data_IF_871806333782
#
_entry.id   IF_871806333782
#
_cell.length_a   1.000
_cell.length_b   1.000
_cell.length_c   1.000
_cell.angle_alpha   90.00
_cell.angle_beta   90.00
_cell.angle_gamma   90.00
#
_symmetry.space_group_name_H-M   'P 1'
#
loop_
_entity.id
_entity.type
_entity.pdbx_description
1 polymer ?
#
# COMPACT_ATOMS: atom_id res chain seq x y z
N UNK A 1 -6.54 -27.76 -13.23
CA UNK A 1 -7.16 -26.17 -12.68
C UNK A 1 -6.99 -26.35 -11.57
N UNK A 2 -6.77 -25.03 -10.87
CA UNK A 2 -5.99 -24.64 -9.35
C UNK A 2 -8.20 -25.17 -8.62
N UNK A 3 -8.12 -25.41 -7.29
CA UNK A 3 -9.40 -25.90 -6.77
C UNK A 3 -9.70 -24.18 -6.50
N UNK A 4 -11.09 -23.68 -6.76
CA UNK A 4 -11.77 -22.40 -6.27
C UNK A 4 -11.71 -22.50 -4.78
N UNK A 5 -11.31 -21.48 -3.54
CA UNK A 5 -10.86 -21.56 -2.36
C UNK A 5 -9.49 -22.21 -1.68
N UNK A 6 -8.66 -22.87 -2.53
CA UNK A 6 -7.39 -23.18 -2.42
C UNK A 6 -6.53 -22.21 -2.35
N UNK A 7 -6.44 -21.32 -1.56
CA UNK A 7 -5.15 -20.27 -1.43
C UNK A 7 -3.77 -20.79 -1.59
N UNK A 8 -3.27 -22.24 -0.67
CA UNK A 8 -2.32 -22.52 -0.26
C UNK A 8 -1.25 -22.06 -1.63
N UNK A 9 -1.79 -22.37 -3.10
CA UNK A 9 -1.04 -22.56 -4.14
C UNK A 9 -0.97 -21.05 -4.97
N UNK A 10 -1.85 -20.08 -4.71
CA UNK A 10 -1.45 -18.79 -4.71
C UNK A 10 -0.31 -18.07 -4.27
N UNK A 11 -0.31 -18.47 -2.62
CA UNK A 11 0.62 -17.69 -1.71
C UNK A 11 2.09 -18.07 -2.61
N UNK A 12 1.80 -19.87 -2.71
CA UNK A 12 3.15 -20.19 -3.10
C UNK A 12 3.74 -19.50 -4.69
N UNK A 13 2.41 -19.00 -4.84
CA UNK A 13 3.16 -18.10 -6.76
C UNK A 13 3.37 -16.58 -6.45
N UNK A 14 2.57 -15.94 -5.57
CA UNK A 14 3.05 -14.47 -4.86
C UNK A 14 4.19 -14.50 -4.44
N UNK A 15 4.58 -15.46 -3.54
CA UNK A 15 6.25 -15.82 -3.11
C UNK A 15 6.74 -15.40 -4.00
N UNK A 16 6.96 -16.79 -5.14
CA UNK A 16 7.80 -16.64 -6.28
C UNK A 16 8.16 -15.40 -7.09
N UNK A 17 6.86 -14.71 -7.06
CA UNK A 17 6.48 -13.31 -7.75
C UNK A 17 7.36 -12.05 -7.00
N UNK A 18 7.71 -12.49 -5.81
CA UNK A 18 8.63 -11.60 -5.16
C UNK A 18 9.85 -11.12 -5.67
N UNK A 19 10.84 -11.88 -6.38
CA UNK A 19 12.30 -11.64 -6.70
C UNK A 19 11.45 -10.54 -8.05
N UNK A 20 12.19 -9.37 -8.39
CA UNK A 20 11.82 -8.74 -9.62
C UNK A 20 12.96 -7.89 -9.87
N UNK A 21 14.21 -8.49 -10.13
CA UNK A 21 15.31 -7.75 -10.42
C UNK A 21 15.53 -6.49 -11.15
N UNK A 22 14.32 -6.47 -11.80
CA UNK A 22 14.38 -4.65 -12.46
C UNK A 22 13.98 -4.15 -11.87
N UNK A 23 13.24 -4.21 -10.81
CA UNK A 23 12.05 -3.50 -9.59
C UNK A 23 12.87 -3.54 -8.23
N UNK A 24 13.23 -1.63 -8.27
CA UNK A 24 14.16 -1.34 -7.03
C UNK A 24 14.86 -2.17 -6.47
N UNK A 25 14.88 -2.55 -5.34
CA UNK A 25 15.48 -3.46 -4.42
C UNK A 25 15.99 -4.52 -5.00
N UNK A 26 15.53 -5.28 -6.15
CA UNK A 26 15.37 -6.57 -6.52
C UNK A 26 13.91 -7.21 -5.95
N UNK A 27 12.79 -6.89 -6.12
CA UNK A 27 11.81 -7.10 -5.60
C UNK A 27 10.37 -6.18 -5.30
N UNK A 28 9.57 -6.77 -5.47
CA UNK A 28 7.90 -6.60 -5.66
C UNK A 28 7.40 -6.96 -4.20
N UNK A 29 8.14 -7.43 -3.29
CA UNK A 29 7.40 -7.25 -1.67
C UNK A 29 7.20 -6.08 -1.30
N UNK A 30 7.99 -4.90 -1.33
CA UNK A 30 7.44 -3.65 -0.40
C UNK A 30 6.34 -2.80 -0.89
N UNK A 31 6.30 -2.90 -2.81
CA UNK A 31 5.08 -2.49 -3.50
C UNK A 31 3.43 -2.94 -3.32
N UNK A 32 3.89 -4.58 -2.99
CA UNK A 32 2.60 -5.23 -2.88
C UNK A 32 2.02 -5.43 -1.41
N UNK A 33 3.12 -4.80 -0.41
CA UNK A 33 2.70 -4.52 1.07
C UNK A 33 2.06 -3.28 1.01
N UNK A 34 2.56 -2.06 0.18
CA UNK A 34 1.89 -0.37 -0.02
C UNK A 34 0.56 -0.96 -0.57
N UNK A 35 0.30 -1.85 -2.35
CA UNK A 35 -0.89 -2.30 -2.62
C UNK A 35 -1.97 -2.52 -1.38
N UNK A 36 -1.41 -3.58 -0.54
CA UNK A 36 -2.50 -4.26 0.42
C UNK A 36 -3.02 -3.29 1.43
N UNK A 37 -1.90 -2.14 1.86
CA UNK A 37 -2.31 -0.95 2.79
C UNK A 37 -3.41 0.47 2.13
N UNK A 38 -3.03 0.35 0.76
CA UNK A 38 -3.25 1.31 0.04
C UNK A 38 -5.01 1.05 0.06
N UNK A 39 -4.94 -0.33 -0.63
CA UNK A 39 -6.70 -0.91 -0.90
C UNK A 39 -7.47 -0.89 0.39
N UNK A 40 -7.12 -0.86 1.77
CA UNK A 40 -7.42 -0.97 2.53
C UNK A 40 -7.29 0.44 3.09
N UNK A 41 -6.76 1.55 3.10
CA UNK A 41 -6.60 2.42 3.89
C UNK A 41 -7.57 4.12 3.57
N UNK A 42 -8.42 3.39 2.98
CA UNK A 42 -9.56 4.37 2.43
C UNK A 42 -10.55 4.40 3.17
N UNK A 43 -10.91 3.59 4.70
CA UNK A 43 -12.05 3.12 5.13
C UNK A 43 -12.23 4.39 5.98
N UNK A 44 -13.40 4.57 6.20
CA UNK A 44 -14.22 5.33 7.26
C UNK A 44 -15.24 4.76 7.80
N UNK A 45 -15.40 4.71 8.94
CA UNK A 45 -16.16 4.15 10.03
C UNK A 45 -17.40 4.70 10.54
N UNK A 46 -17.65 6.37 9.94
CA UNK A 46 -18.26 6.48 10.10
C UNK A 46 -19.80 6.56 8.77
N UNK A 47 -19.17 6.29 7.55
CA UNK A 47 -19.47 6.39 6.37
C UNK A 47 -19.61 5.20 5.98
N UNK A 48 -19.09 4.03 6.51
CA UNK A 48 -18.69 2.98 6.17
C UNK A 48 -18.80 2.34 4.36
N UNK A 49 -17.72 3.34 4.23
CA UNK A 49 -17.24 3.21 2.87
C UNK A 49 -16.06 3.33 2.58
N UNK A 50 -15.08 2.67 1.54
CA UNK A 50 -13.97 2.37 1.29
C UNK A 50 -13.68 1.36 1.86
N UNK A 51 -12.03 1.08 2.21
CA UNK A 51 -11.47 0.13 2.61
C UNK A 51 -10.96 -1.43 1.88
N UNK A 52 -10.61 -2.56 2.08
CA UNK A 52 -10.09 -3.78 1.11
C UNK A 52 -11.24 -4.14 0.08
N UNK A 53 -12.52 -4.36 0.19
CA UNK A 53 -13.39 -4.78 -0.53
C UNK A 53 -13.73 -4.23 -1.68
N UNK A 54 -13.89 -5.03 -2.72
CA UNK A 54 -14.25 -3.74 -4.33
C UNK A 54 -13.03 -4.03 -5.21
N UNK A 55 -11.97 -4.16 -4.65
CA UNK A 55 -10.45 -3.84 -5.61
C UNK A 55 -10.61 -2.24 -6.21
N UNK A 56 -11.25 -1.37 -5.76
CA UNK A 56 -11.49 0.04 -6.63
C UNK A 56 -10.23 0.50 -6.64
N UNK A 57 -8.89 0.01 -6.68
CA UNK A 57 -7.84 0.80 -7.66
C UNK A 57 -7.84 0.53 -8.86
N UNK A 58 -9.04 -0.74 -9.22
CA UNK A 58 -9.32 -0.99 -11.24
C UNK A 58 -9.47 -0.07 -12.03
N UNK A 59 -10.32 1.01 -10.77
CA UNK A 59 -11.60 2.33 -12.04
C UNK A 59 -10.32 3.70 -11.57
N UNK A 60 -10.40 4.81 -12.66
CA UNK A 60 -10.00 5.80 -12.48
C UNK A 60 -9.37 6.56 -11.22
N UNK A 61 -11.16 6.59 -10.68
CA UNK A 61 -11.58 7.50 -9.69
C UNK A 61 -10.59 6.78 -8.12
N UNK A 62 -9.96 5.65 -8.13
CA UNK A 62 -9.58 5.77 -7.18
C UNK A 62 -7.90 5.54 -7.31
N UNK A 63 -7.71 4.37 -8.58
CA UNK A 63 -6.71 3.65 -8.91
C UNK A 63 -5.87 5.38 -9.87
N UNK A 64 -6.54 6.71 -9.87
CA UNK A 64 -5.67 7.38 -10.85
C UNK A 64 -5.52 8.77 -9.04
N UNK A 65 -6.07 8.43 -8.26
CA UNK A 65 -5.77 8.69 -7.48
C UNK A 65 -4.27 9.33 -6.80
N UNK A 66 -3.48 10.44 -6.92
CA UNK A 66 -1.96 10.95 -6.88
C UNK A 66 -1.44 10.34 -5.57
N UNK A 67 -2.16 9.57 -4.48
CA UNK A 67 -1.56 8.94 -3.32
C UNK A 67 -1.66 7.25 -4.05
N UNK A 68 -1.79 7.17 -4.51
CA UNK A 68 -1.73 5.36 -5.14
C UNK A 68 -1.05 5.27 -6.70
N UNK A 69 -0.19 6.74 -6.87
CA UNK A 69 0.69 6.52 -7.96
C UNK A 69 2.01 5.58 -7.60
N UNK A 70 2.09 4.99 -8.75
CA UNK A 70 3.44 3.64 -8.75
C UNK A 70 2.61 2.58 -8.28
N UNK A 71 1.61 2.08 -7.60
CA UNK A 71 0.52 1.11 -7.53
C UNK A 71 0.17 0.15 -8.60
N UNK A 72 0.29 1.02 -10.09
CA UNK A 72 0.07 0.01 -11.12
C UNK A 72 1.17 -0.66 -11.50
N UNK A 73 2.51 -0.73 -10.92
CA UNK A 73 3.39 -1.80 -10.93
C UNK A 73 2.98 -3.14 -10.18
N UNK A 74 2.41 -2.72 -8.92
CA UNK A 74 1.87 -4.24 -8.47
C UNK A 74 0.99 -4.98 -9.10
N UNK A 75 -0.21 -3.84 -9.27
CA UNK A 75 -1.06 -4.38 -10.21
C UNK A 75 -0.86 -5.35 -11.08
N UNK A 76 -0.12 -4.62 -12.02
CA UNK A 76 0.61 -5.68 -13.25
C UNK A 76 1.24 -6.70 -12.90
N UNK A 77 2.28 -6.85 -11.44
CA UNK A 77 2.89 -7.86 -11.67
C UNK A 77 1.97 -9.03 -11.09
N UNK A 78 0.43 -8.52 -9.78
CA UNK A 78 0.31 -9.48 -9.65
C UNK A 78 -0.89 -10.27 -10.67
N UNK A 79 -1.16 -9.84 -12.53
CA UNK A 79 -1.68 -10.50 -13.29
C UNK A 79 -1.74 -11.87 -13.88
N UNK A 80 -0.41 -12.53 -13.67
CA UNK A 80 -0.17 -13.89 -14.10
C UNK A 80 -0.54 -14.60 -12.97
N UNK A 81 -0.68 -14.04 -11.80
CA UNK A 81 -1.02 -15.15 -10.69
C UNK A 81 -2.69 -15.09 -10.97
N UNK A 82 -3.14 -13.55 -11.38
CA UNK A 82 -4.48 -13.39 -11.41
C UNK A 82 -4.90 -14.69 -12.60
N UNK A 83 -4.27 -14.39 -14.01
CA UNK A 83 -5.01 -15.08 -15.20
C UNK A 83 -4.69 -16.90 -14.57
N UNK A 84 -3.73 -17.21 -13.61
CA UNK A 84 -3.80 -18.54 -13.69
C UNK A 84 -4.43 -19.00 -12.45
N UNK A 85 -5.05 -18.29 -11.48
CA UNK A 85 -6.23 -18.28 -10.22
C UNK A 85 -7.63 -17.61 -10.66
N UNK A 86 -8.14 -17.79 -12.04
CA UNK A 86 -9.25 -17.11 -12.71
C UNK A 86 -10.61 -16.68 -11.42
N UNK A 87 -10.79 -17.40 -10.18
CA UNK A 87 -11.44 -17.54 -9.63
C UNK A 87 -11.18 -16.59 -7.99
N UNK A 88 -10.16 -16.27 -7.91
CA UNK A 88 -9.30 -15.39 -7.08
C UNK A 88 -10.24 -14.10 -7.57
N UNK A 89 -10.89 -12.89 -6.29
CA UNK A 89 -10.89 -11.69 -6.66
C UNK A 89 -9.72 -10.85 -6.27
N UNK A 90 -9.54 -9.43 -7.56
CA UNK A 90 -8.54 -8.71 -7.22
C UNK A 90 -8.53 -8.42 -5.73
N UNK A 91 -9.49 -8.44 -5.18
CA UNK A 91 -9.88 -8.16 -3.62
C UNK A 91 -9.02 -8.57 -2.58
N UNK A 92 -9.32 -9.68 -2.84
CA UNK A 92 -8.86 -11.07 -2.47
C UNK A 92 -6.75 -11.25 -2.31
N UNK A 93 -6.87 -11.36 -3.98
CA UNK A 93 -5.53 -11.31 -4.29
C UNK A 93 -4.62 -10.05 -4.03
N UNK A 94 -4.73 -8.64 -3.59
CA UNK A 94 -4.21 -7.61 -3.36
C UNK A 94 -4.04 -7.94 -1.61
N UNK A 95 -4.65 -8.31 -1.06
CA UNK A 95 -4.84 -8.37 0.45
C UNK A 95 -3.64 -9.47 0.60
N UNK A 96 -3.93 -10.67 0.13
CA UNK A 96 -3.30 -11.98 -0.42
C UNK A 96 -1.74 -11.42 0.02
N UNK A 97 -1.59 -10.84 -1.30
CA UNK A 97 -0.10 -9.95 -1.54
C UNK A 97 0.39 -9.32 -0.59
N UNK A 98 -0.03 -8.41 -0.12
CA UNK A 98 0.53 -8.21 1.23
C UNK A 98 0.89 -8.63 2.42
N UNK A 99 0.06 -9.93 2.77
CA UNK A 99 0.70 -10.91 3.66
C UNK A 99 1.73 -11.83 3.97
N UNK A 100 1.22 -12.45 2.32
CA UNK A 100 2.50 -13.29 1.71
C UNK A 100 3.90 -12.27 1.83
N UNK A 101 3.68 -11.15 1.44
CA UNK A 101 5.13 -10.50 0.95
C UNK A 101 5.57 -10.40 2.78
N UNK A 102 4.89 -9.67 3.94
CA UNK A 102 5.55 -9.09 4.93
C UNK A 102 5.91 -10.65 5.25
N UNK A 103 5.95 -11.87 5.36
CA UNK A 103 5.99 -12.98 5.71
C UNK A 103 7.25 -13.58 4.89
N UNK A 104 7.37 -13.75 3.94
CA UNK A 104 8.77 -13.60 2.94
C UNK A 104 9.42 -13.07 3.34
N UNK A 105 9.27 -11.74 3.25
CA UNK A 105 10.11 -10.58 3.79
C UNK A 105 11.12 -10.70 5.49
N UNK A 106 10.50 -12.05 5.67
CA UNK A 106 10.77 -12.32 7.06
C UNK A 106 9.91 -11.63 8.11
N UNK A 107 8.95 -11.07 8.26
CA UNK A 107 7.94 -10.74 9.18
C UNK A 107 6.82 -11.73 9.89
N UNK A 108 6.36 -10.95 10.43
CA UNK A 108 5.45 -12.09 11.21
C UNK A 108 4.25 -12.56 10.48
N UNK A 109 3.81 -13.61 10.65
CA UNK A 109 2.53 -14.19 9.91
C UNK A 109 1.34 -13.53 10.09
N UNK A 110 0.62 -13.62 9.22
CA UNK A 110 -0.61 -12.61 9.44
C UNK A 110 -1.68 -13.24 9.46
N UNK A 111 -2.62 -13.25 10.25
CA UNK A 111 -4.08 -13.85 9.79
C UNK A 111 -4.60 -13.33 8.56
N UNK A 112 -5.21 -14.08 7.89
CA UNK A 112 -6.17 -13.59 6.25
C UNK A 112 -6.53 -14.70 6.21
N UNK A 113 -8.26 -13.89 5.87
CA UNK A 113 -9.13 -14.85 5.41
C UNK A 113 -9.96 -14.30 4.11
N UNK A 114 -10.06 -14.63 3.25
CA UNK A 114 -10.81 -14.64 1.59
C UNK A 114 -12.24 -14.31 1.75
N UNK A 115 -12.47 -14.12 0.97
CA UNK A 115 -14.43 -13.56 0.45
C UNK A 115 -14.55 -12.56 0.09
N UNK A 116 -13.49 -11.32 -0.06
CA UNK A 116 -13.57 -10.24 -0.67
C UNK A 116 -14.70 -10.21 -2.18
N UNK A 117 -15.18 -9.38 -2.82
CA UNK A 117 -15.70 -9.24 -3.95
C UNK A 117 -15.06 -8.36 -4.77
N UNK A 118 -14.77 -8.10 -5.86
CA UNK A 118 -14.76 -6.98 -7.12
C UNK A 118 -16.03 -6.09 -7.42
N UNK A 119 -15.77 -5.11 -7.11
CA UNK A 119 -16.73 -4.12 -7.58
C UNK A 119 -17.38 -3.87 -9.23
N UNK A 120 -18.06 -3.99 -9.74
CA UNK A 120 -18.45 -4.53 -10.89
C UNK A 120 -18.78 -3.24 -12.01
N UNK A 121 -18.67 -1.71 -10.95
CA UNK A 121 -18.62 -0.55 -11.55
C UNK A 121 -17.95 0.42 -9.92
N UNK A 122 -18.23 1.75 -10.64
CA UNK A 122 -17.06 2.44 -9.33
C UNK A 122 -18.06 3.56 -8.65
N UNK A 123 -19.82 3.10 -8.92
CA UNK A 123 -20.76 3.51 -8.16
C UNK A 123 -20.18 3.56 -6.49
N UNK A 124 -19.39 2.68 -6.39
CA UNK A 124 -19.18 2.64 -4.44
C UNK A 124 -17.65 2.94 -4.13
N UNK A 125 -17.08 3.49 -5.40
CA UNK A 125 -15.44 4.12 -4.87
C UNK A 125 -16.06 5.38 -3.98
N UNK A 126 -14.78 5.30 -2.73
CA UNK A 126 -14.85 6.79 -1.72
C UNK A 126 -14.43 7.48 -2.41
N UNK A 127 -14.86 8.53 -1.95
CA UNK A 127 -13.70 9.95 -2.31
C UNK A 127 -12.13 10.39 -2.15
N UNK A 128 -11.53 10.85 -2.68
CA UNK A 128 -10.22 11.20 -2.91
C UNK A 128 -9.39 11.51 -1.85
N UNK A 129 -8.17 11.46 -1.13
CA UNK A 129 -7.99 12.19 -0.14
C UNK A 129 -8.03 11.79 1.51
N UNK A 130 -8.72 10.02 1.02
CA UNK A 130 -8.66 9.35 2.37
C UNK A 130 -7.37 8.79 2.42
N UNK A 131 -6.32 8.77 2.35
CA UNK A 131 -4.83 8.44 2.52
C UNK A 131 -4.10 9.53 3.36
N UNK A 132 -3.23 9.03 3.82
CA UNK A 132 -2.40 9.98 4.79
C UNK A 132 -1.20 11.16 3.50
N UNK A 133 -1.17 12.08 4.38
CA UNK A 133 -0.24 12.76 3.53
C UNK A 133 0.92 12.99 3.84
N UNK A 134 2.13 12.67 3.52
CA UNK A 134 3.65 12.41 4.34
C UNK A 134 3.84 13.44 4.84
N UNK A 135 3.76 14.57 4.10
CA UNK A 135 4.29 16.14 4.54
C UNK A 135 3.72 16.83 6.06
N UNK A 136 2.85 15.98 6.79
CA UNK A 136 1.69 16.45 7.61
C UNK A 136 2.73 16.16 8.97
N UNK A 137 2.31 15.96 10.19
CA UNK A 137 2.50 16.47 11.38
C UNK A 137 1.20 14.90 11.97
N UNK A 138 1.45 15.19 12.99
CA UNK A 138 1.13 13.82 14.25
C UNK A 138 -0.36 14.60 14.57
N UNK A 139 -1.12 15.03 14.32
CA UNK A 139 -2.92 15.92 14.21
C UNK A 139 -2.97 15.01 12.80
N UNK A 140 -2.16 15.43 12.23
CA UNK A 140 -2.42 14.45 10.44
C UNK A 140 -3.16 13.41 10.75
N UNK A 141 -2.32 12.32 10.89
CA UNK A 141 -2.17 11.25 11.27
C UNK A 141 -3.20 11.00 11.92
N UNK A 142 -3.43 11.39 13.57
CA UNK A 142 -4.63 10.85 14.06
C UNK A 142 -5.92 11.72 13.64
N UNK A 143 -6.13 12.48 12.75
CA UNK A 143 -7.14 12.54 11.88
C UNK A 143 -7.77 11.88 11.09
N UNK A 144 -6.35 11.39 9.95
CA UNK A 144 -6.83 10.26 8.99
C UNK A 144 -7.31 8.45 9.80
N UNK A 145 -6.43 8.33 10.99
CA UNK A 145 -6.91 7.01 11.40
C UNK A 145 -7.51 6.88 12.14
N UNK A 146 -7.57 7.91 12.98
CA UNK A 146 -8.69 7.74 13.89
C UNK A 146 -10.27 7.36 12.98
N UNK A 147 -10.39 8.14 12.19
CA UNK A 147 -11.53 7.67 11.14
C UNK A 147 -11.82 6.21 10.76
N UNK A 148 -10.52 5.90 10.83
CA UNK A 148 -10.17 4.31 10.25
C UNK A 148 -10.77 3.33 11.54
N UNK A 149 -10.67 4.12 12.97
CA UNK A 149 -11.07 3.08 14.28
C UNK A 149 -9.43 2.67 14.97
N UNK A 150 -8.57 3.59 14.48
CA UNK A 150 -7.20 2.80 15.01
C UNK A 150 -6.64 4.10 16.50
N UNK A 151 -5.66 3.65 17.15
CA UNK A 151 -5.39 4.10 17.98
C UNK A 151 -4.16 4.64 18.04
N UNK A 152 -3.26 5.16 18.73
CA UNK A 152 -1.93 6.14 18.97
C UNK A 152 -1.02 4.55 18.57
N UNK A 153 -1.09 3.72 19.28
CA UNK A 153 -0.73 2.38 19.10
C UNK A 153 -0.43 1.86 18.00
N UNK A 154 -1.85 1.45 17.09
CA UNK A 154 -1.93 1.23 15.90
C UNK A 154 -1.11 1.88 14.56
N UNK A 155 -1.65 3.35 15.10
CA UNK A 155 -0.96 4.34 13.91
C UNK A 155 0.71 3.74 14.07
N UNK A 156 1.38 4.12 15.09
CA UNK A 156 3.04 3.69 14.93
C UNK A 156 3.34 2.62 14.83
N UNK A 157 2.28 1.01 15.16
CA UNK A 157 2.55 0.15 14.56
C UNK A 157 2.68 0.14 12.82
N UNK A 158 2.08 0.72 12.74
CA UNK A 158 1.46 0.41 10.56
C UNK A 158 2.62 1.36 10.36
N UNK A 159 3.11 2.77 10.67
CA UNK A 159 4.30 2.72 10.33
C UNK A 159 5.54 2.07 10.31
N UNK A 160 5.30 1.07 10.72
CA UNK A 160 6.34 0.10 10.74
C UNK A 160 6.87 -0.59 9.87
N UNK A 161 5.70 -0.61 8.71
CA UNK A 161 5.83 -1.15 7.89
C UNK A 161 6.76 0.02 6.31
N UNK A 162 7.09 1.11 7.06
CA UNK A 162 8.00 2.42 6.21
C UNK A 162 9.60 1.46 6.62
N UNK A 163 9.89 0.18 7.09
CA UNK A 163 10.86 -0.50 7.11
C UNK A 163 11.38 -1.31 5.72
N UNK A 164 10.45 -1.38 4.97
CA UNK A 164 10.14 -1.97 3.69
C UNK A 164 9.93 -1.12 2.64
N UNK A 165 10.47 -1.06 1.43
CA UNK A 165 11.09 -0.33 0.48
C UNK A 165 12.03 1.24 0.56
N UNK A 166 11.52 2.06 -0.60
CA UNK A 166 11.68 3.57 -0.45
C UNK A 166 10.59 4.16 -1.26
N UNK A 167 10.69 5.05 -1.02
CA UNK A 167 10.25 6.59 -1.27
C UNK A 167 10.61 6.56 -3.02
N UNK A 168 9.74 6.95 -4.47
CA UNK A 168 10.34 7.98 -5.41
C UNK A 168 9.62 9.40 -5.83
N UNK A 169 10.59 10.04 -6.28
CA UNK A 169 10.15 11.64 -6.27
C UNK A 169 8.95 11.65 -7.69
N UNK A 170 8.70 10.83 -8.50
CA UNK A 170 8.06 10.17 -9.80
C UNK A 170 6.59 10.00 -8.84
N UNK A 171 6.38 9.38 -8.27
CA UNK A 171 5.14 8.83 -7.51
C UNK A 171 5.05 9.85 -6.20
N UNK A 172 5.42 9.33 -5.12
CA UNK A 172 5.02 10.24 -3.68
C UNK A 172 5.80 12.02 -4.05
N UNK A 173 6.89 12.58 -4.76
CA UNK A 173 7.75 13.20 -4.56
C UNK A 173 8.47 13.27 -3.84
N UNK A 174 8.84 11.96 -2.67
CA UNK A 174 9.62 11.92 -1.84
C UNK A 174 10.97 10.91 -2.48
N UNK A 175 12.08 11.15 -1.68
CA UNK A 175 13.38 10.07 -2.48
C UNK A 175 14.09 9.71 -1.79
N UNK A 176 14.16 8.22 -1.56
CA UNK A 176 15.16 7.20 -1.09
C UNK A 176 14.38 6.27 -0.21
N UNK A 177 15.29 5.58 0.53
CA UNK A 177 14.68 4.42 1.27
C UNK A 177 14.76 5.22 3.01
N UNK A 178 14.07 4.31 3.83
CA UNK A 178 14.28 4.51 5.30
C UNK A 178 15.24 3.43 6.00
N UNK A 179 15.39 2.50 5.63
CA UNK A 179 16.22 1.83 5.85
C UNK A 179 17.43 1.03 4.90
N UNK A 180 18.53 0.57 5.20
CA UNK A 180 19.71 -0.47 4.36
C UNK A 180 19.07 -1.07 3.70
N UNK A 181 18.47 -2.28 4.35
CA UNK A 181 17.91 -3.32 3.54
C UNK A 181 16.72 -3.32 3.40
N UNK A 182 15.99 -2.65 2.48
CA UNK A 182 14.66 -2.12 2.69
C UNK A 182 13.32 -3.52 1.96
N UNK A 183 13.96 -5.25 1.91
CA UNK A 183 13.27 -6.34 1.11
C UNK A 183 13.50 -7.05 2.72
N UNK A 184 13.97 -6.55 4.01
CA UNK A 184 13.76 -7.60 5.05
C UNK A 184 12.91 -6.14 6.09
N UNK A 185 11.90 -7.48 6.78
CA UNK A 185 11.00 -6.97 7.52
C UNK A 185 11.85 -7.02 9.08
N UNK A 186 11.81 -5.52 9.42
CA UNK A 186 11.94 -5.83 10.99
C UNK A 186 11.65 -5.07 11.39
N UNK A 187 12.36 -4.49 13.06
CA UNK A 187 12.80 -3.00 13.73
C UNK A 187 13.45 -2.23 13.23
N UNK A 188 13.94 -2.29 12.16
CA UNK A 188 15.56 -1.27 12.17
C UNK A 188 14.61 0.37 11.75
N UNK A 189 13.61 0.47 10.96
CA UNK A 189 12.49 1.93 11.10
C UNK A 189 12.49 2.16 12.66
N UNK A 190 12.31 1.83 13.57
CA UNK A 190 12.38 2.49 14.72
C UNK A 190 13.62 2.28 15.05
N UNK A 191 14.52 2.27 14.64
CA UNK A 191 15.98 1.74 15.67
C UNK A 191 16.75 3.32 15.16
N UNK A 192 16.63 3.07 13.88
CA UNK A 192 17.36 4.19 12.86
C UNK A 192 16.55 5.34 13.12
N UNK A 193 14.91 5.41 13.12
CA UNK A 193 14.67 7.07 13.74
C UNK A 193 15.17 7.51 14.94
N UNK A 194 14.88 6.42 15.83
CA UNK A 194 15.53 7.55 17.12
C UNK A 194 17.46 7.46 17.39
N UNK A 195 18.59 6.64 16.31
CA UNK A 195 19.48 6.72 16.74
C UNK A 195 20.56 7.66 15.60
N UNK A 196 19.70 7.99 14.36
CA UNK A 196 20.43 8.32 13.42
C UNK A 196 20.08 10.35 13.83
N UNK A 197 20.87 11.17 13.37
CA UNK A 197 20.94 12.16 13.35
C UNK A 197 20.24 12.70 12.24
N UNK A 198 18.73 13.13 12.33
CA UNK A 198 18.22 13.76 10.72
C UNK A 198 18.55 14.95 10.39
N UNK A 199 18.43 15.62 9.53
CA UNK A 199 19.21 16.75 8.76
C UNK A 199 17.97 16.86 7.42
N UNK A 200 16.97 18.13 8.03
CA UNK A 200 15.75 18.79 6.84
C UNK A 200 16.70 18.76 5.91
N UNK A 201 15.39 18.04 4.80
CA UNK A 201 16.66 18.71 3.05
C UNK A 201 15.33 18.69 2.57
N UNK A 202 15.21 20.07 1.78
CA UNK A 202 14.53 20.70 0.91
C UNK A 202 14.67 19.96 -0.86
N UNK A 203 13.75 19.16 -1.23
CA UNK A 203 13.95 18.55 -2.53
C UNK A 203 14.14 19.39 -3.95
N UNK A 204 14.10 18.59 -4.87
CA UNK A 204 13.59 20.13 -5.87
C UNK A 204 12.62 20.57 -6.57
N UNK A 205 11.50 19.79 -5.87
CA UNK A 205 10.05 19.45 -6.00
C UNK A 205 9.55 20.65 -4.85
N UNK A 206 10.70 20.95 -3.92
CA UNK A 206 10.19 22.25 -3.31
C UNK A 206 9.62 21.34 -1.93
N UNK A 207 9.33 20.18 -1.85
CA UNK A 207 9.41 19.17 -0.40
C UNK A 207 10.62 19.43 0.51
N UNK A 208 9.58 19.49 1.55
CA UNK A 208 10.58 18.93 2.84
C UNK A 208 10.38 17.62 3.44
N UNK A 209 11.49 16.92 3.17
CA UNK A 209 12.47 15.47 4.03
C UNK A 209 13.42 15.61 4.88
N UNK A 210 13.46 14.26 5.75
CA UNK A 210 14.95 14.39 5.93
C UNK A 210 15.59 13.29 5.77
N UNK A 211 16.78 13.44 5.82
CA UNK A 211 17.89 12.47 5.29
C UNK A 211 19.09 12.39 6.70
N UNK A 212 19.72 11.25 6.66
CA UNK A 212 20.85 10.96 7.07
C UNK A 212 21.91 10.40 6.02
N UNK A 213 23.09 10.86 6.24
CA UNK A 213 23.79 10.59 5.40
C UNK A 213 25.15 9.89 6.11
N UNK A 214 25.81 8.22 6.04
CA UNK A 214 26.81 7.85 6.55
C UNK A 214 27.34 7.89 5.41
N UNK A 215 29.07 8.59 5.90
CA UNK A 215 29.97 9.07 5.23
C UNK A 215 30.88 7.79 5.02
N UNK A 216 30.83 6.84 5.87
CA UNK A 216 31.78 5.73 5.97
C UNK A 216 30.92 4.56 4.68
N UNK A 217 29.60 4.45 4.52
CA UNK A 217 28.84 3.62 3.40
C UNK A 217 28.82 4.37 2.31
N UNK A 218 29.09 5.43 2.04
CA UNK A 218 28.11 6.60 0.96
C UNK A 218 26.47 6.29 0.84
N UNK A 219 26.04 5.78 1.92
CA UNK A 219 24.73 5.60 1.74
C UNK A 219 23.58 6.92 2.36
N UNK A 220 22.74 7.50 1.90
CA UNK A 220 21.40 8.44 2.14
C UNK A 220 20.45 7.64 2.56
N UNK A 221 19.68 7.89 3.81
CA UNK A 221 18.73 7.05 4.41
C UNK A 221 17.96 8.12 4.75
N UNK A 222 16.14 7.90 4.04
CA UNK A 222 15.52 9.21 4.15
C UNK A 222 14.20 9.03 5.52
N UNK A 223 13.81 10.28 5.99
CA UNK A 223 12.45 9.48 6.94
C UNK A 223 11.35 11.18 6.68
N UNK A 224 10.05 10.65 6.62
CA UNK A 224 9.04 11.31 6.04
C UNK A 224 8.80 12.98 6.70
N UNK A 225 8.51 13.75 6.89
CA UNK A 225 7.73 14.55 7.95
C UNK A 225 6.38 13.37 8.84
N UNK A 226 5.95 12.83 8.59
CA UNK A 226 4.96 11.82 9.14
C UNK A 226 5.88 11.24 10.38
N UNK A 227 7.08 10.66 9.56
CA UNK A 227 8.02 9.43 9.89
C UNK A 227 8.76 10.08 11.53
N UNK A 228 9.07 11.32 11.20
CA UNK A 228 9.64 12.25 12.28
C UNK A 228 8.59 12.72 13.50
N UNK A 229 7.59 12.88 13.22
CA UNK A 229 5.88 13.45 13.51
C UNK A 229 5.54 12.36 14.79
N UNK A 230 6.03 10.79 14.84
CA UNK A 230 6.27 10.07 15.67
C UNK A 230 7.19 10.05 16.54
N UNK A 231 7.90 10.88 16.46
CA UNK A 231 9.24 11.21 17.81
C UNK A 231 8.85 12.12 18.20
N UNK A 232 8.10 13.29 18.10
CA UNK A 232 7.57 14.47 18.62
C UNK A 232 6.95 14.48 19.28
N UNK A 233 5.67 13.99 19.23
CA UNK A 233 4.36 13.10 19.93
C UNK A 233 4.90 12.14 20.98
N UNK A 234 4.80 12.75 22.36
CA UNK A 234 4.89 11.78 23.52
C UNK A 234 3.99 10.53 23.62
N UNK A 235 2.75 10.32 23.14
CA UNK A 235 1.76 9.21 22.81
C UNK A 235 2.14 8.44 21.80
N UNK A 236 3.05 9.01 20.77
CA UNK A 236 3.77 8.15 19.94
C UNK A 236 5.01 7.73 20.08
N UNK A 237 5.86 8.34 20.65
CA UNK A 237 6.95 8.30 21.25
C UNK A 237 7.57 7.11 21.94
N UNK A 238 6.40 6.91 23.41
CA UNK A 238 6.21 5.63 23.67
C UNK A 238 6.54 4.27 23.45
N UNK A 239 5.70 4.23 22.07
CA UNK A 239 5.77 3.20 21.39
C UNK A 239 6.88 3.31 20.18
N UNK A 240 7.31 3.60 19.33
CA UNK A 240 8.22 3.73 18.48
C UNK A 240 9.48 3.26 19.56
N UNK A 241 9.98 4.20 20.68
CA UNK A 241 10.97 3.31 21.91
C UNK A 241 10.76 1.87 22.18
N UNK A 242 9.35 1.35 22.25
CA UNK A 242 8.96 0.45 22.67
C UNK A 242 9.28 -0.67 21.61
N UNK A 243 8.86 -0.04 20.16
CA UNK A 243 8.80 -1.29 18.83
C UNK A 243 10.88 -1.13 18.35
N UNK A 244 11.34 -0.03 18.81
CA UNK A 244 13.07 -0.26 18.67
C UNK A 244 13.75 -0.88 19.12
N UNK A 245 12.81 -1.06 20.94
CA UNK A 245 14.08 -2.40 22.14
C UNK A 245 13.48 -3.54 22.03
N UNK A 246 11.84 -3.76 21.51
CA UNK A 246 11.62 -4.79 21.01
C UNK A 246 10.51 -5.28 20.03
N UNK A 247 11.43 -6.14 19.18
CA UNK A 247 11.08 -6.43 18.40
C UNK A 247 9.76 -7.46 17.94
N UNK A 248 9.98 -8.49 18.90
CA UNK A 248 8.64 -9.27 19.36
C UNK A 248 7.33 -8.54 19.18
N UNK A 249 7.46 -7.47 20.54
CA UNK A 249 6.52 -6.81 20.90
C UNK A 249 5.59 -6.52 19.69
N UNK A 250 7.13 -5.88 18.65
CA UNK A 250 6.68 -4.68 17.24
C UNK A 250 6.03 -5.96 16.78
N UNK A 251 6.48 -6.77 15.69
CA UNK A 251 5.61 -8.24 15.10
C UNK A 251 3.83 -8.47 15.73
N UNK A 252 4.25 -8.70 16.79
CA UNK A 252 2.89 -9.46 17.59
C UNK A 252 1.56 -8.03 17.24
N UNK A 253 2.08 -6.58 17.72
CA UNK A 253 1.35 -5.99 17.32
C UNK A 253 0.77 -5.76 16.05
N UNK A 254 2.17 -5.56 14.94
CA UNK A 254 1.89 -5.60 13.64
C UNK A 254 0.93 -6.40 12.91
N UNK A 255 1.27 -7.75 13.48
CA UNK A 255 -0.07 -8.83 13.11
C UNK A 255 -1.03 -8.29 13.32
N UNK A 256 -1.67 -7.99 14.87
CA UNK A 256 -2.96 -7.41 14.89
C UNK A 256 -3.20 -6.39 14.31
N UNK A 257 -2.70 -5.60 13.99
CA UNK A 257 -3.15 -4.01 13.46
C UNK A 257 -2.90 -3.99 11.74
N UNK A 258 -2.26 -4.59 11.43
CA UNK A 258 -2.22 -5.01 9.57
C UNK A 258 -3.43 -6.21 9.89
N UNK A 259 -3.72 -7.20 10.53
CA UNK A 259 -5.02 -7.87 10.18
C UNK A 259 -6.14 -7.47 10.23
N UNK A 260 -6.55 -6.47 11.35
CA UNK A 260 -7.47 -5.66 11.48
C UNK A 260 -7.78 -4.12 10.07
N UNK A 261 -6.54 -3.94 9.48
CA UNK A 261 -6.61 -2.92 8.73
C UNK A 261 -7.34 -3.89 7.21
N UNK A 262 -6.69 -4.77 7.05
CA UNK A 262 -7.28 -5.39 6.04
C UNK A 262 -8.80 -5.71 5.78
N UNK A 263 -9.54 -6.06 7.12
CA UNK A 263 -10.77 -6.44 7.83
C UNK A 263 -11.58 -5.08 7.71
N UNK A 264 -10.89 -3.79 7.79
CA UNK A 264 -12.08 -3.04 8.03
C UNK A 264 -13.14 -3.23 6.51
N UNK A 265 -14.17 -2.74 7.79
CA UNK A 265 -15.48 -2.58 6.45
C UNK A 265 -15.81 -3.86 5.90
N UNK A 266 -15.12 -4.89 6.61
CA UNK A 266 -15.69 -6.63 6.47
C UNK A 266 -16.80 -6.73 7.65
N UNK A 267 -17.26 -7.84 7.06
CA UNK A 267 -18.43 -8.39 7.94
C UNK A 267 -18.58 -9.75 7.92
N UNK A 268 -18.48 -10.56 9.09
CA UNK A 268 -18.28 -11.99 8.89
C UNK A 268 -19.34 -12.48 9.79
N UNK A 269 -19.79 -14.17 9.65
CA UNK A 269 -20.85 -14.42 10.09
C UNK A 269 -19.74 -15.61 11.19
N UNK A 270 -19.77 -16.59 11.84
CA UNK A 270 -19.60 -17.08 13.20
C UNK A 270 -18.99 -18.44 12.29
N UNK A 271 -19.29 -18.04 10.89
CA UNK A 271 -17.81 -19.24 10.50
C UNK A 271 -16.84 -19.15 9.62
N UNK A 272 -17.03 -17.13 9.80
CA UNK A 272 -16.02 -16.61 8.95
C UNK A 272 -16.36 -16.00 7.49
N UNK A 273 -17.12 -16.00 6.87
CA UNK A 273 -17.94 -15.96 5.58
C UNK A 273 -18.44 -14.88 5.41
N UNK A 274 -17.90 -13.97 4.73
CA UNK A 274 -18.31 -12.11 4.81
C UNK A 274 -19.87 -11.81 4.16
N UNK A 275 -20.35 -11.27 4.73
CA UNK A 275 -21.93 -10.81 4.99
C UNK A 275 -22.03 -9.80 3.89
N UNK A 276 -20.84 -8.90 3.89
CA UNK A 276 -21.58 -7.59 2.81
C UNK A 276 -22.15 -7.30 1.80
N UNK A 277 -23.95 -7.09 1.75
CA UNK A 277 -24.54 -7.13 0.88
C UNK A 277 -24.17 -6.50 -0.28
N UNK A 278 -23.40 -5.83 -0.61
CA UNK A 278 -23.24 -5.06 -1.66
C UNK A 278 -22.33 -6.04 -2.37
N UNK A 279 -22.75 -7.20 -2.32
CA UNK A 279 -21.76 -8.48 -2.79
C UNK A 279 -23.14 -9.06 -3.62
N UNK A 280 -24.18 -8.68 -3.77
CA UNK A 280 -25.30 -9.83 -4.05
C UNK A 280 -25.73 -8.55 -4.94
N UNK A 281 -25.36 -8.15 -6.62
CA UNK A 281 -25.88 -8.17 -7.61
C UNK A 281 -24.71 -8.34 -8.53
N UNK A 282 -25.19 -9.81 -9.53
CA UNK A 282 -24.73 -9.64 -10.64
C UNK A 282 -23.00 -10.78 -11.08
N UNK A 283 -22.59 -10.93 -9.50
CA UNK A 283 -22.02 -12.25 -9.80
C UNK A 283 -20.53 -11.13 -10.48
N UNK A 284 -19.36 -12.07 -10.42
CA UNK A 284 -18.21 -11.56 -10.76
C UNK A 284 -18.25 -11.22 -13.06
N UNK A 285 -18.26 -9.81 -13.17
CA UNK A 285 -18.09 -8.79 -13.93
C UNK A 285 -16.43 -8.74 -14.36
N UNK A 286 -15.71 -9.43 -15.27
CA UNK A 286 -14.62 -8.98 -15.31
C UNK A 286 -14.75 -7.24 -15.32
N UNK A 287 -14.11 -6.56 -15.11
CA UNK A 287 -13.77 -5.01 -15.46
C UNK A 287 -13.89 -4.89 -16.53
N UNK A 288 -14.42 -3.92 -17.57
CA UNK A 288 -14.16 -3.75 -18.80
C UNK A 288 -12.48 -3.93 -19.18
N UNK A 289 -12.00 -4.90 -19.83
CA UNK A 289 -10.56 -4.60 -20.22
C UNK A 289 -10.48 -3.39 -20.69
N UNK A 290 -9.54 -2.63 -20.06
CA UNK A 290 -8.40 -1.40 -21.21
C UNK A 290 -8.51 -1.68 -21.98
N UNK A 291 -9.05 -1.11 -23.18
CA UNK A 291 -8.14 -1.49 -24.41
C UNK A 291 -7.25 -1.16 -24.71
N UNK A 292 -6.23 -2.74 -25.35
CA UNK A 292 -5.28 -2.37 -25.54
C UNK A 292 -4.88 -2.00 -26.48
N UNK A 293 -5.26 -1.09 -27.27
CA UNK A 293 -5.20 0.00 -28.31
C UNK A 293 -5.52 1.39 -27.37
N UNK A 294 -3.99 2.37 -27.43
CA UNK A 294 -4.34 3.50 -27.21
C UNK A 294 -5.19 4.22 -27.40
N UNK A 295 -6.61 4.59 -26.57
CA UNK A 295 -7.88 5.58 -26.87
C UNK A 295 -7.36 6.50 -27.23
N UNK A 296 -7.48 7.28 -27.69
CA UNK A 296 -7.05 9.03 -27.69
C UNK A 296 -8.46 9.62 -26.70
N UNK A 297 -8.34 10.46 -25.85
CA UNK A 297 -8.90 11.24 -24.79
C UNK A 297 -10.34 11.55 -25.90
N UNK A 298 -11.63 11.19 -25.15
CA UNK A 298 -12.37 12.20 -26.25
C UNK A 298 -12.25 13.71 -25.68
N UNK A 299 -12.70 13.99 -26.31
CA UNK A 299 -12.22 15.81 -26.31
C UNK A 299 -13.68 16.31 -25.56
N UNK A 300 -13.00 16.50 -24.33
CA UNK A 300 -13.77 17.64 -23.44
C UNK A 300 -14.02 18.86 -24.05
N UNK A 301 -15.15 19.86 -24.17
CA UNK A 301 -15.15 20.80 -24.83
C UNK A 301 -14.99 22.00 -23.86
N UNK A 302 -14.22 22.03 -22.87
CA UNK A 302 -13.89 22.77 -21.45
C UNK A 302 -12.15 23.40 -22.16
N UNK A 303 -12.08 24.06 -22.48
CA UNK A 303 -10.65 24.75 -22.71
C UNK A 303 -10.28 25.18 -21.40
N UNK A 304 -9.66 25.11 -20.71
CA UNK A 304 -9.10 24.94 -19.62
C UNK A 304 -8.32 24.23 -19.00
N UNK A 305 -7.26 23.75 -18.90
CA UNK A 305 -6.51 22.80 -18.35
C UNK A 305 -5.19 22.57 -19.21
N UNK A 306 -4.49 22.85 -18.34
CA UNK A 306 -2.75 23.04 -18.39
C UNK A 306 -1.90 21.21 -18.88
N UNK A 307 -1.12 21.27 -19.84
CA UNK A 307 -1.15 19.58 -20.13
C UNK A 307 -0.90 18.83 -18.98
N UNK A 308 -1.58 17.48 -19.52
CA UNK A 308 -1.87 16.43 -18.26
C UNK A 308 -0.77 15.79 -17.92
N UNK A 309 -0.46 15.64 -16.40
CA UNK A 309 0.36 15.00 -15.94
C UNK A 309 0.31 13.48 -15.73
N UNK A 310 -0.18 12.88 -16.91
CA UNK A 310 -0.46 11.56 -17.23
C UNK A 310 0.40 11.22 -18.71
N UNK A 311 0.62 12.17 -19.28
CA UNK A 311 1.45 12.07 -20.67
C UNK A 311 3.20 10.97 -20.35
N UNK A 312 3.85 11.20 -19.05
CA UNK A 312 5.02 10.60 -18.94
C UNK A 312 4.58 9.04 -18.05
N UNK A 313 3.26 9.03 -17.43
CA UNK A 313 2.95 7.91 -17.44
C UNK A 313 2.60 6.92 -18.29
N UNK A 314 2.08 7.46 -19.28
CA UNK A 314 1.77 6.78 -20.60
C UNK A 314 2.72 5.94 -21.12
N UNK A 315 3.48 6.78 -21.18
CA UNK A 315 4.73 6.33 -22.02
C UNK A 315 5.63 5.10 -21.23
N UNK A 316 5.81 5.24 -19.98
CA UNK A 316 6.24 4.35 -18.84
C UNK A 316 5.48 3.17 -18.96
N UNK A 317 4.07 3.14 -18.76
CA UNK A 317 3.43 1.75 -18.75
C UNK A 317 3.48 1.44 -20.18
N UNK A 318 3.55 1.60 -21.50
CA UNK A 318 4.23 1.27 -23.12
C UNK A 318 5.15 0.69 -23.14
N UNK A 319 6.23 1.19 -22.41
CA UNK A 319 7.60 1.10 -22.70
C UNK A 319 7.53 -0.59 -21.36
N UNK A 320 7.05 -0.29 -20.43
CA UNK A 320 6.79 -1.83 -19.61
C UNK A 320 6.32 -2.79 -19.94
N UNK A 321 5.30 -2.52 -21.11
CA UNK A 321 4.51 -4.22 -21.47
C UNK A 321 5.14 -4.11 -22.79
N UNK A 322 5.98 -3.58 -23.49
CA UNK A 322 6.93 -4.48 -24.50
C UNK A 322 8.05 -4.80 -23.95
N UNK A 323 8.48 -5.28 -22.40
CA UNK A 323 9.47 -5.97 -22.47
C UNK A 323 8.76 -7.34 -21.50
N UNK A 324 7.91 -7.42 -21.64
CA UNK A 324 7.02 -8.38 -21.04
C UNK A 324 6.17 -9.22 -22.14
#
# INVERSE_FOLDING_TARGET
MSKAGDFAPVRQDIAKLLHQPEYDDGSAGPVLVRLAWHSAGTYDAETDTGGSNGAGMRYEAEGGDPANAGLQHARVFLEPVKAKYPWITYADLWTLAGVVAIKEMGGPDIPWLGGRTDYVDDSKLPPRGRLPDAAQGGDHLRWIFNRMGFNDQEIVALSGAHNLGRCHSDRSGFEGAWVNNPTRFSNQYFRLLLSLQWKKKTLANGLEQFVNYDEDSGTELMMLPTDIALTQDKAFMKYVELYARDKETFFADFTKVFSKLIELGIVRDGEGKILNTDNQKGGYHSAPKKSGKPGSPAKSTDDKVSPSEAAPLKEQNEKFQAKL
#
